data_IF_942964903086
#
_entry.id   IF_942964903086
#
_cell.length_a   1.000
_cell.length_b   1.000
_cell.length_c   1.000
_cell.angle_alpha   90.00
_cell.angle_beta   90.00
_cell.angle_gamma   90.00
#
_symmetry.space_group_name_H-M   'P 1'
#
loop_
_entity.id
_entity.type
_entity.pdbx_description
1 polymer ?
#
# COMPACT_ATOMS: atom_id res chain seq x y z
N UNK A 1 -2.28 20.10 -9.34
CA UNK A 1 -1.20 20.06 -8.35
C UNK A 1 -0.80 18.43 -8.72
N UNK A 2 0.02 17.48 -8.56
CA UNK A 2 0.09 16.61 -8.65
C UNK A 2 0.14 15.72 -6.97
N UNK A 3 -0.92 14.61 -6.64
CA UNK A 3 -1.00 14.39 -5.08
C UNK A 3 0.38 13.71 -4.32
N UNK A 4 0.55 12.59 -5.81
CA UNK A 4 1.96 11.43 -5.32
C UNK A 4 3.05 12.59 -4.80
N UNK A 5 3.54 13.36 -5.16
CA UNK A 5 4.66 14.59 -4.67
C UNK A 5 4.70 14.91 -3.64
N UNK A 6 3.38 15.60 -2.77
CA UNK A 6 3.12 15.76 -1.92
C UNK A 6 3.33 14.71 -0.67
N UNK A 7 2.33 13.53 -1.72
CA UNK A 7 2.61 12.15 -0.38
C UNK A 7 3.92 11.72 -0.40
N UNK A 8 4.68 11.67 -1.63
CA UNK A 8 5.89 11.34 -0.82
C UNK A 8 6.84 11.92 -0.41
N UNK A 9 6.34 13.53 -0.16
CA UNK A 9 6.82 14.21 0.58
C UNK A 9 7.04 13.80 2.50
N UNK A 10 4.95 13.93 2.02
CA UNK A 10 4.79 13.81 3.64
C UNK A 10 5.31 12.53 4.29
N UNK A 11 5.62 11.65 3.11
CA UNK A 11 5.95 10.24 4.24
C UNK A 11 7.29 9.97 4.21
N UNK A 12 8.09 11.26 3.76
CA UNK A 12 9.77 11.51 3.81
C UNK A 12 10.57 10.32 2.97
N UNK A 13 9.85 10.42 1.60
CA UNK A 13 10.33 9.22 0.26
C UNK A 13 10.19 7.43 0.91
N UNK A 14 9.27 7.47 1.97
CA UNK A 14 9.13 5.88 2.54
C UNK A 14 7.93 5.09 2.25
N UNK A 15 7.79 3.83 2.31
CA UNK A 15 6.48 3.07 1.80
C UNK A 15 5.75 3.15 3.25
N UNK A 16 4.60 3.71 3.56
CA UNK A 16 3.72 3.54 4.00
C UNK A 16 3.25 2.25 5.30
N UNK A 17 3.73 1.33 4.53
CA UNK A 17 3.97 0.23 5.28
C UNK A 17 4.66 -0.28 6.00
N UNK A 18 6.34 -0.43 4.82
CA UNK A 18 7.28 -1.07 5.09
C UNK A 18 8.14 -0.32 6.35
N UNK A 19 8.10 1.29 6.16
CA UNK A 19 9.15 2.31 6.05
C UNK A 19 9.95 2.36 5.52
N UNK A 20 10.20 1.76 4.38
CA UNK A 20 11.70 1.75 3.76
C UNK A 20 11.52 2.71 2.91
N UNK A 21 13.06 3.38 2.40
CA UNK A 21 13.08 4.09 1.51
C UNK A 21 12.66 3.82 0.06
N UNK A 22 11.93 4.47 -1.04
CA UNK A 22 11.46 4.29 -1.80
C UNK A 22 12.04 5.34 -3.06
N UNK A 23 12.58 4.75 -3.96
CA UNK A 23 13.27 5.14 -5.38
C UNK A 23 11.87 6.08 -5.91
N UNK A 24 12.25 6.69 -7.14
CA UNK A 24 11.10 7.61 -7.71
C UNK A 24 10.16 6.76 -8.29
N UNK A 25 10.98 5.54 -9.22
CA UNK A 25 10.60 4.50 -10.04
C UNK A 25 9.68 3.50 -9.37
N UNK A 26 9.49 2.97 -8.25
CA UNK A 26 9.49 2.15 -7.25
C UNK A 26 8.08 2.36 -6.69
N UNK A 27 7.44 4.02 -6.70
CA UNK A 27 6.48 4.11 -5.65
C UNK A 27 5.16 3.79 -6.73
N UNK A 28 4.06 3.77 -5.88
CA UNK A 28 2.52 3.15 -6.39
C UNK A 28 2.14 3.94 -5.46
N UNK A 29 1.05 4.77 -6.09
CA UNK A 29 0.46 5.23 -5.70
C UNK A 29 -1.36 4.94 -5.34
N UNK A 30 -1.66 4.61 -4.39
CA UNK A 30 -2.81 3.09 -3.80
C UNK A 30 -3.86 4.38 -3.53
N UNK A 31 -4.93 3.76 -4.07
CA UNK A 31 -6.35 4.53 -3.84
C UNK A 31 -7.22 3.75 -2.23
N UNK A 32 -6.88 4.07 -1.70
CA UNK A 32 -7.40 3.41 0.05
C UNK A 32 -8.51 2.86 -0.55
N UNK A 33 -10.07 3.53 -0.41
CA UNK A 33 -10.71 3.16 -0.78
C UNK A 33 -10.79 3.09 -2.52
N UNK A 34 -11.04 1.69 -3.58
CA UNK A 34 -11.04 1.44 -4.61
C UNK A 34 -12.02 2.37 -5.34
N UNK A 35 -11.09 3.72 -6.70
CA UNK A 35 -12.31 4.12 -7.55
C UNK A 35 -13.62 3.45 -7.96
N UNK A 36 -13.86 1.81 -8.22
CA UNK A 36 -14.76 1.02 -8.66
C UNK A 36 -15.56 0.93 -7.37
N UNK A 37 -15.52 1.34 -6.34
CA UNK A 37 -16.26 1.28 -5.13
C UNK A 37 -16.31 2.85 -4.29
N UNK A 38 -16.55 3.75 -5.68
CA UNK A 38 -16.58 5.57 -5.32
C UNK A 38 -15.36 5.92 -4.46
N UNK A 39 -14.59 5.44 -4.69
CA UNK A 39 -13.19 6.19 -4.02
C UNK A 39 -12.68 7.19 -5.02
N UNK A 40 -11.97 8.31 -4.30
CA UNK A 40 -11.81 9.68 -4.98
C UNK A 40 -10.49 9.86 -4.71
N UNK A 41 -10.18 10.79 -6.08
CA UNK A 41 -8.19 11.33 -5.93
C UNK A 41 -8.12 11.93 -4.88
N UNK A 42 -8.62 11.80 -4.11
CA UNK A 42 -8.15 13.30 -2.63
C UNK A 42 -6.72 12.44 -2.10
N UNK A 43 -6.33 13.72 -1.81
CA UNK A 43 -5.12 13.40 -0.67
C UNK A 43 -5.22 12.23 0.63
N UNK A 44 -6.46 12.26 1.02
CA UNK A 44 -6.68 11.38 2.39
C UNK A 44 -7.18 10.14 1.91
N UNK A 45 -7.51 9.97 0.34
CA UNK A 45 -7.82 8.44 0.32
C UNK A 45 -7.06 7.72 -0.90
N UNK A 46 -5.45 8.71 -0.78
CA UNK A 46 -4.48 8.12 -1.63
C UNK A 46 -3.08 7.48 -0.31
N UNK A 47 -2.49 6.55 -0.83
CA UNK A 47 -0.92 6.17 -0.08
C UNK A 47 -0.11 5.91 -0.57
N UNK A 48 0.98 6.19 -0.66
CA UNK A 48 2.55 6.30 -1.54
C UNK A 48 2.91 4.80 -0.78
N UNK A 49 2.86 3.38 -1.76
CA UNK A 49 3.76 2.11 -1.10
C UNK A 49 4.61 1.41 -1.98
N UNK A 50 5.67 0.81 -2.02
CA UNK A 50 6.25 -0.36 -2.60
C UNK A 50 5.41 -0.90 -3.47
N UNK A 51 5.94 -1.08 -4.90
CA UNK A 51 5.20 -2.37 -5.44
C UNK A 51 4.79 -3.90 -5.16
N UNK A 52 5.68 -4.14 -3.92
CA UNK A 52 5.43 -5.28 -3.42
C UNK A 52 3.78 -5.59 -2.27
N UNK A 53 4.17 -4.36 -2.22
CA UNK A 53 3.17 -4.05 -0.69
C UNK A 53 1.76 -3.91 -1.86
N UNK A 54 1.59 -2.69 -2.83
CA UNK A 54 0.87 -2.76 -3.63
C UNK A 54 -0.03 -4.18 -4.25
N UNK A 55 0.59 -4.48 -4.74
CA UNK A 55 0.77 -6.32 -4.70
C UNK A 55 -0.27 -6.98 -3.84
N UNK A 56 0.50 -6.93 -2.64
CA UNK A 56 -0.19 -7.74 -1.42
C UNK A 56 -1.63 -7.21 -1.18
N UNK A 57 -1.64 -6.04 -1.09
CA UNK A 57 -2.95 -5.37 -0.93
C UNK A 57 -3.99 -5.69 -1.51
N UNK A 58 -3.57 -5.87 -2.62
CA UNK A 58 -4.58 -6.94 -3.94
C UNK A 58 -4.39 -8.70 -4.00
N UNK A 59 -3.64 -8.60 -3.28
CA UNK A 59 -3.61 -10.37 -3.91
C UNK A 59 -4.56 -11.11 -2.80
N UNK A 60 -5.53 -11.88 -3.66
CA UNK A 60 -6.41 -13.00 -3.28
C UNK A 60 -6.02 -14.13 -2.77
N UNK A 61 -5.06 -15.15 -3.95
CA UNK A 61 -4.58 -16.27 -4.05
C UNK A 61 -3.77 -16.79 -2.75
N UNK A 62 -4.17 -17.57 -2.26
CA UNK A 62 -2.77 -17.99 -0.73
C UNK A 62 -1.50 -17.92 -1.58
N UNK A 63 -1.18 -18.19 -2.69
CA UNK A 63 0.06 -18.34 -3.07
C UNK A 63 0.72 -17.47 -2.74
N UNK A 64 0.08 -16.67 -3.78
CA UNK A 64 0.51 -14.55 -3.71
C UNK A 64 0.50 -14.27 -2.42
N UNK A 65 -0.12 -14.34 -1.46
CA UNK A 65 -0.18 -13.87 -0.29
C UNK A 65 1.15 -14.19 0.76
N UNK A 66 1.25 -15.57 0.11
CA UNK A 66 2.49 -16.34 1.14
C UNK A 66 3.70 -16.05 0.43
N UNK A 67 3.70 -15.65 -0.76
CA UNK A 67 5.14 -15.49 -1.47
C UNK A 67 5.60 -13.93 -1.39
N UNK A 68 4.44 -12.85 -1.31
CA UNK A 68 5.03 -11.92 -1.14
C UNK A 68 5.38 -11.47 0.56
N UNK A 69 4.45 -11.92 0.99
CA UNK A 69 4.77 -12.25 2.83
C UNK A 69 6.49 -12.49 3.38
N UNK A 70 6.31 -13.74 2.26
CA UNK A 70 7.94 -14.04 2.81
C UNK A 70 9.12 -13.19 2.04
N UNK A 71 8.82 -12.61 0.87
CA UNK A 71 9.75 -11.72 0.59
C UNK A 71 10.03 -10.25 1.40
N UNK A 72 8.97 -9.55 2.13
CA UNK A 72 8.86 -8.65 2.61
C UNK A 72 9.06 -9.05 3.91
N UNK A 73 8.79 -9.76 4.95
CA UNK A 73 9.54 -10.09 5.80
C UNK A 73 9.02 -9.33 6.66
N UNK A 74 7.35 -8.59 6.70
CA UNK A 74 6.83 -7.65 7.76
C UNK A 74 6.56 -7.84 9.18
N UNK A 75 7.30 -6.96 9.91
CA UNK A 75 6.72 -6.66 11.22
C UNK A 75 5.07 -6.87 11.63
N UNK A 76 4.95 -7.64 12.62
CA UNK A 76 3.72 -7.28 13.26
C UNK A 76 2.75 -6.28 13.05
N UNK A 77 3.55 -5.22 13.01
CA UNK A 77 2.98 -3.38 13.49
C UNK A 77 2.90 -3.41 12.25
N UNK A 78 3.47 -3.94 11.31
CA UNK A 78 3.87 -3.11 9.23
C UNK A 78 2.34 -4.45 8.88
N UNK A 79 2.24 -5.65 9.31
CA UNK A 79 1.33 -6.60 9.10
C UNK A 79 -0.07 -5.64 9.36
N UNK A 80 -0.77 -5.26 10.39
CA UNK A 80 -1.24 -4.22 11.22
C UNK A 80 -1.98 -3.32 10.54
N UNK A 81 -0.98 -2.48 9.71
CA UNK A 81 -0.73 -1.29 8.51
C UNK A 81 -1.19 -2.14 6.98
N UNK A 82 -0.61 -3.16 7.04
CA UNK A 82 -1.05 -3.66 5.57
C UNK A 82 -2.61 -4.26 5.64
N UNK A 83 -3.53 -4.68 6.45
CA UNK A 83 -4.36 -5.38 7.39
C UNK A 83 -5.33 -4.18 6.57
N UNK A 84 -5.16 -2.94 7.72
CA UNK A 84 -6.29 -1.93 7.46
C UNK A 84 -6.38 -1.66 5.74
N UNK A 85 -5.06 -1.55 5.04
CA UNK A 85 -5.06 -1.27 3.86
C UNK A 85 -6.19 -1.72 2.41
N UNK A 86 -5.88 -3.47 3.12
CA UNK A 86 -6.54 -4.79 2.46
C UNK A 86 -8.35 -4.39 2.80
N UNK A 87 -8.58 -4.51 3.89
CA UNK A 87 -9.77 -4.19 4.59
C UNK A 87 -10.58 -2.55 3.55
N UNK A 88 -9.96 -1.72 3.79
CA UNK A 88 -10.44 -0.42 2.93
C UNK A 88 -10.51 -0.75 1.30
N UNK A 89 -9.28 -2.10 0.84
CA UNK A 89 -9.69 -2.43 -0.54
C UNK A 89 -10.45 -3.35 -1.02
N UNK A 90 -11.39 -3.53 0.16
CA UNK A 90 -12.26 -4.67 0.34
C UNK A 90 -11.60 -6.44 0.54
N UNK A 91 -10.30 -6.32 0.51
CA UNK A 91 -9.88 -7.91 0.99
C UNK A 91 -10.11 -8.38 2.48
N UNK A 92 -9.90 -9.22 2.71
CA UNK A 92 -9.87 -9.83 4.58
C UNK A 92 -8.19 -9.51 4.97
N UNK A 93 -8.43 -9.16 6.25
CA UNK A 93 -6.85 -9.52 6.57
C UNK A 93 -5.92 -10.76 6.27
N UNK A 94 -4.75 -10.63 6.64
CA UNK A 94 -3.88 -11.75 6.30
C UNK A 94 -2.70 -11.85 7.53
#
# INVERSE_FOLDING_TARGET
MDNRISLYTAQYGKCAVTDRVLWIDEIHCHHKKPVAQNGTDEYKNLVIVHEDVHRLIHATKLETITAYLNKLNLSQSQIGKLNKLRILAGNPAI
#
